data_IF_449350703591
#
_entry.id   IF_449350703591
#
_cell.length_a   1.000
_cell.length_b   1.000
_cell.length_c   1.000
_cell.angle_alpha   90.00
_cell.angle_beta   90.00
_cell.angle_gamma   90.00
#
_symmetry.space_group_name_H-M   'P 1'
#
loop_
_entity.id
_entity.type
_entity.pdbx_description
1 polymer ?
#
# COMPACT_ATOMS: atom_id res chain seq x y z
N UNK A 1 -10.28 -12.64 -14.16
CA UNK A 1 -10.46 -12.74 -16.17
C UNK A 1 -10.85 -14.18 -15.93
N UNK A 2 -10.36 -14.97 -15.49
CA UNK A 2 -10.21 -16.73 -15.85
C UNK A 2 -12.02 -16.86 -15.34
N UNK A 3 -13.06 -16.29 -14.49
CA UNK A 3 -14.53 -16.49 -14.29
C UNK A 3 -15.35 -15.80 -15.14
N UNK A 4 -14.85 -14.41 -15.49
CA UNK A 4 -15.73 -13.85 -16.08
C UNK A 4 -15.58 -13.92 -17.78
N UNK A 5 -14.58 -14.21 -18.48
CA UNK A 5 -14.18 -14.02 -19.56
C UNK A 5 -13.63 -12.80 -20.30
N UNK A 6 -13.76 -11.37 -19.46
CA UNK A 6 -13.30 -9.99 -18.92
C UNK A 6 -11.88 -9.97 -18.95
N UNK A 7 -10.72 -9.38 -19.99
CA UNK A 7 -9.56 -8.83 -19.64
C UNK A 7 -9.91 -7.55 -18.95
N UNK A 8 -8.74 -7.92 -18.06
CA UNK A 8 -8.11 -6.53 -17.26
C UNK A 8 -6.89 -6.56 -17.41
N UNK A 9 -6.81 -5.25 -17.90
CA UNK A 9 -5.02 -4.83 -17.77
C UNK A 9 -4.88 -3.26 -16.61
N UNK A 10 -4.21 -4.13 -15.56
CA UNK A 10 -3.99 -3.69 -14.12
C UNK A 10 -2.20 -2.64 -14.31
N UNK A 11 -2.09 -1.53 -14.15
CA UNK A 11 -1.36 -0.38 -14.18
C UNK A 11 -1.15 -0.77 -12.82
N UNK A 12 -0.01 -0.49 -12.05
CA UNK A 12 0.75 -0.39 -10.35
C UNK A 12 1.57 0.90 -10.35
N UNK A 13 1.55 1.26 -9.55
CA UNK A 13 2.12 2.84 -9.32
C UNK A 13 1.51 3.42 -7.64
N UNK A 14 2.42 4.10 -7.15
CA UNK A 14 1.87 4.90 -6.15
C UNK A 14 0.39 5.75 -6.24
N UNK A 15 -0.65 5.52 -5.27
CA UNK A 15 -1.76 6.22 -5.41
C UNK A 15 -1.66 7.29 -6.05
N UNK A 16 -0.78 8.67 -5.91
CA UNK A 16 -0.56 9.82 -5.72
C UNK A 16 -0.02 9.91 -7.63
N UNK A 17 0.72 9.09 -7.82
CA UNK A 17 1.56 9.09 -9.29
C UNK A 17 -0.18 9.44 -10.47
N UNK A 18 -0.43 7.82 -9.53
CA UNK A 18 -2.33 7.34 -10.60
C UNK A 18 -3.19 8.67 -10.72
N UNK A 19 -3.07 9.48 -9.43
CA UNK A 19 -3.64 10.50 -9.11
C UNK A 19 -3.73 11.47 -10.60
N UNK A 20 -2.75 11.85 -10.67
CA UNK A 20 -1.78 12.53 -11.22
C UNK A 20 -2.24 12.59 -12.80
N UNK A 21 -1.82 11.04 -12.44
CA UNK A 21 -2.16 10.38 -14.43
C UNK A 21 -3.63 10.64 -15.02
N UNK A 22 -4.52 10.75 -13.95
CA UNK A 22 -5.99 10.04 -14.17
C UNK A 22 -6.24 11.85 -14.49
N UNK A 23 -6.04 12.61 -13.87
CA UNK A 23 -6.46 14.04 -13.74
C UNK A 23 -5.60 14.95 -15.07
N UNK A 24 -4.74 14.15 -15.71
CA UNK A 24 -3.73 14.65 -16.99
C UNK A 24 -4.43 13.77 -18.19
N UNK A 25 -5.83 12.97 -17.97
CA UNK A 25 -6.44 12.33 -18.88
C UNK A 25 -6.31 10.81 -18.92
N UNK A 26 -5.59 10.42 -18.18
CA UNK A 26 -5.13 8.91 -18.35
C UNK A 26 -6.70 8.17 -18.58
N UNK A 27 -6.79 6.88 -19.70
CA UNK A 27 -7.98 6.10 -19.94
C UNK A 27 -8.37 5.23 -18.99
N UNK A 28 -7.61 5.17 -17.13
CA UNK A 28 -8.28 4.01 -16.32
C UNK A 28 -10.03 4.39 -16.10
N UNK A 29 -10.03 2.90 -16.04
CA UNK A 29 -11.43 3.08 -15.60
C UNK A 29 -12.01 2.37 -14.08
N UNK A 30 -10.74 2.10 -13.14
CA UNK A 30 -11.12 1.94 -12.21
C UNK A 30 -9.99 2.23 -11.43
N UNK A 31 -9.75 2.73 -10.20
CA UNK A 31 -8.77 3.33 -9.44
C UNK A 31 -8.84 3.01 -8.02
N UNK A 32 -8.19 1.60 -7.63
CA UNK A 32 -7.96 1.24 -6.19
C UNK A 32 -6.62 1.78 -5.47
N UNK A 33 -6.92 2.48 -4.51
CA UNK A 33 -6.18 3.69 -3.74
C UNK A 33 -5.60 2.95 -2.76
N UNK A 34 -4.54 3.06 -1.98
CA UNK A 34 -4.02 2.42 -0.77
C UNK A 34 -4.48 3.82 0.34
N UNK A 35 -5.07 4.59 0.08
CA UNK A 35 -5.77 5.42 0.77
C UNK A 35 -7.25 5.98 0.66
N UNK A 36 -7.98 6.81 1.22
CA UNK A 36 -9.36 6.95 1.27
C UNK A 36 -8.99 8.55 0.31
N UNK A 37 -8.00 9.57 0.83
CA UNK A 37 -8.19 10.69 0.09
C UNK A 37 -7.59 11.28 -1.58
N UNK A 38 -6.35 10.13 -1.98
CA UNK A 38 -6.76 10.56 -3.57
C UNK A 38 -7.98 9.70 -4.00
N UNK A 39 -8.83 9.06 -4.33
CA UNK A 39 -10.07 8.34 -4.57
C UNK A 39 -11.29 9.96 -4.47
N UNK A 40 -11.17 10.37 -3.34
CA UNK A 40 -12.05 11.30 -2.86
C UNK A 40 -11.82 13.34 -3.52
N UNK A 41 -9.97 13.11 -4.05
CA UNK A 41 -9.71 14.61 -4.43
C UNK A 41 -10.43 14.06 -6.26
N UNK A 42 -10.23 13.15 -6.69
CA UNK A 42 -11.06 12.52 -7.87
C UNK A 42 -12.35 12.44 -7.78
N UNK A 43 -12.84 12.59 -7.10
CA UNK A 43 -14.39 12.39 -7.06
C UNK A 43 -14.82 13.60 -7.15
N UNK A 44 -14.18 15.36 -6.17
CA UNK A 44 -14.43 16.34 -5.85
C UNK A 44 -13.81 17.01 -7.49
N UNK A 45 -12.80 16.51 -7.69
CA UNK A 45 -12.97 16.98 -9.61
C UNK A 45 -13.68 16.32 -10.54
N UNK A 46 -14.48 15.79 -10.35
CA UNK A 46 -15.80 15.50 -11.14
C UNK A 46 -15.14 14.31 -12.32
N UNK A 47 -14.19 13.88 -11.71
CA UNK A 47 -13.34 12.49 -12.74
C UNK A 47 -14.01 11.39 -12.83
N UNK A 48 -14.79 11.09 -11.70
CA UNK A 48 -15.75 9.55 -11.20
C UNK A 48 -17.16 9.57 -11.73
N UNK A 49 -17.47 7.98 -11.49
CA UNK A 49 -18.69 8.26 -11.79
C UNK A 49 -18.89 7.55 -10.54
N UNK A 50 -20.01 8.23 -9.33
CA UNK A 50 -20.80 8.17 -8.79
C UNK A 50 -19.35 7.83 -7.39
N UNK A 51 -19.71 7.81 -6.22
CA UNK A 51 -18.84 8.01 -4.78
C UNK A 51 -17.60 6.71 -4.71
N UNK A 52 -16.84 7.18 -3.76
CA UNK A 52 -15.34 6.27 -3.56
C UNK A 52 -16.30 5.05 -2.61
N UNK A 53 -15.68 4.19 -2.77
CA UNK A 53 -16.27 2.75 -1.57
C UNK A 53 -14.90 2.19 -1.33
N UNK A 54 -14.85 2.19 0.11
CA UNK A 54 -13.81 1.32 1.06
C UNK A 54 -13.92 0.16 0.40
N UNK A 55 -12.98 -0.40 0.53
CA UNK A 55 -12.98 -2.03 -0.01
C UNK A 55 -12.01 -2.95 1.17
N UNK A 56 -10.74 -2.08 1.48
CA UNK A 56 -10.10 -3.06 2.07
C UNK A 56 -9.38 -2.06 3.21
N UNK A 57 -9.20 -2.37 4.41
CA UNK A 57 -8.41 -1.45 5.56
C UNK A 57 -6.33 -1.87 5.72
N UNK A 58 -5.61 -2.01 5.31
CA UNK A 58 -4.38 -1.97 4.72
C UNK A 58 -3.55 -1.83 6.24
N UNK A 59 -2.64 -3.02 6.36
CA UNK A 59 -1.45 -2.82 7.68
C UNK A 59 0.13 -2.87 7.44
N UNK A 60 0.23 -1.74 7.94
CA UNK A 60 1.85 -1.46 8.22
C UNK A 60 2.64 -2.16 8.84
N UNK A 61 4.02 -2.89 8.15
CA UNK A 61 4.89 -3.43 8.94
C UNK A 61 5.94 -3.11 8.83
N UNK A 62 7.02 -3.66 9.59
CA UNK A 62 8.34 -3.42 9.48
C UNK A 62 8.65 -4.84 9.15
N UNK A 63 9.44 -4.86 8.10
CA UNK A 63 10.25 -6.31 7.32
C UNK A 63 11.94 -6.15 7.86
N UNK A 64 12.53 -7.17 7.73
CA UNK A 64 13.78 -7.37 7.33
C UNK A 64 13.82 -8.66 6.96
N UNK A 65 15.42 -9.46 6.13
CA UNK A 65 16.19 -10.25 5.80
C UNK A 65 16.62 -10.22 7.11
N UNK A 66 17.58 -9.63 8.13
CA UNK A 66 18.42 -10.02 8.52
C UNK A 66 18.24 -10.89 10.14
N UNK A 67 19.29 -11.70 10.03
CA UNK A 67 18.86 -12.75 10.82
C UNK A 67 18.85 -12.55 12.53
N UNK A 68 19.34 -11.16 12.82
CA UNK A 68 19.53 -10.41 14.19
C UNK A 68 18.28 -9.71 14.30
N UNK A 69 17.48 -9.12 13.16
CA UNK A 69 16.23 -8.31 13.35
C UNK A 69 15.09 -9.10 14.71
N UNK A 70 15.09 -8.39 15.88
CA UNK A 70 14.07 -8.86 16.65
C UNK A 70 12.65 -8.12 16.68
N UNK A 71 11.67 -8.88 16.01
CA UNK A 71 10.20 -8.42 15.77
C UNK A 71 9.60 -7.87 17.49
N UNK A 72 10.35 -8.21 18.21
CA UNK A 72 9.57 -7.89 19.91
C UNK A 72 10.81 -6.89 20.14
N UNK A 73 11.43 -6.69 19.77
CA UNK A 73 12.27 -5.42 20.23
C UNK A 73 12.87 -4.34 19.07
N UNK A 74 11.36 -4.27 18.09
CA UNK A 74 11.77 -3.77 17.23
C UNK A 74 12.23 -2.59 16.82
N UNK A 75 11.72 -1.56 17.53
CA UNK A 75 12.73 0.10 17.86
C UNK A 75 13.60 -0.04 18.47
N UNK A 76 14.09 -0.38 19.25
CA UNK A 76 15.46 -1.20 20.11
C UNK A 76 16.62 -1.21 18.90
N UNK A 77 15.87 -2.60 17.92
CA UNK A 77 16.69 -2.80 16.51
C UNK A 77 17.10 -1.63 15.60
N UNK A 78 15.99 -1.22 15.63
CA UNK A 78 16.16 -0.08 14.45
C UNK A 78 17.18 1.27 14.87
N UNK A 79 17.25 1.51 15.81
CA UNK A 79 17.92 2.50 16.50
C UNK A 79 19.58 2.01 15.93
N UNK A 80 20.13 0.97 16.53
CA UNK A 80 21.04 -0.29 16.42
C UNK A 80 21.70 -0.44 15.36
N UNK A 81 20.71 -0.92 14.17
CA UNK A 81 21.02 -1.21 13.24
C UNK A 81 21.88 -0.19 12.54
N UNK A 82 22.45 -0.53 11.37
CA UNK A 82 23.24 0.27 10.43
C UNK A 82 23.27 0.77 9.18
N UNK A 83 22.31 -0.29 8.50
CA UNK A 83 22.10 -0.35 7.15
C UNK A 83 21.23 0.54 6.62
N UNK A 84 20.53 0.73 5.65
CA UNK A 84 19.38 1.74 4.86
C UNK A 84 18.37 1.08 5.52
N UNK A 85 17.17 2.30 6.08
CA UNK A 85 15.93 1.88 6.04
C UNK A 85 14.82 2.29 4.58
N UNK A 86 14.15 1.49 4.62
CA UNK A 86 13.30 1.98 3.01
C UNK A 86 12.26 2.05 3.47
N UNK A 87 11.42 2.91 2.92
CA UNK A 87 9.83 3.84 3.06
C UNK A 87 9.81 3.99 1.37
N UNK A 88 8.11 3.67 1.35
CA UNK A 88 7.99 4.60 -0.03
C UNK A 88 7.44 5.94 0.29
N UNK A 89 7.65 6.99 -0.72
CA UNK A 89 7.50 8.01 -0.93
C UNK A 89 6.56 8.80 -0.32
N UNK A 90 6.75 9.49 0.70
CA UNK A 90 5.30 9.77 1.53
C UNK A 90 4.71 11.12 0.95
N UNK A 91 5.37 11.49 0.04
CA UNK A 91 4.53 12.25 -0.44
C UNK A 91 2.88 11.69 -1.68
N UNK A 92 3.39 10.61 -2.33
CA UNK A 92 2.99 10.18 -3.12
C UNK A 92 1.75 8.57 -2.94
N UNK A 93 2.69 8.11 -1.55
CA UNK A 93 2.43 6.53 -1.54
C UNK A 93 1.73 6.74 -0.41
N UNK A 94 0.39 5.92 0.70
CA UNK A 94 0.23 6.33 1.70
C UNK A 94 0.82 5.86 2.54
N UNK A 95 1.19 4.31 2.43
CA UNK A 95 1.91 3.50 3.55
C UNK A 95 3.46 4.32 3.75
N UNK A 96 3.75 5.44 2.96
CA UNK A 96 5.32 6.46 3.59
C UNK A 96 4.80 7.34 3.99
N UNK A 97 4.19 7.89 4.28
CA UNK A 97 2.87 8.73 5.14
C UNK A 97 3.27 8.10 6.62
N UNK A 98 2.51 6.59 6.94
CA UNK A 98 2.06 6.29 7.72
C UNK A 98 3.34 5.96 8.34
N UNK A 99 4.47 5.43 7.54
CA UNK A 99 5.70 4.94 8.20
C UNK A 99 6.21 6.11 8.73
N UNK A 100 6.33 7.78 8.03
CA UNK A 100 7.29 8.30 8.91
C UNK A 100 6.05 8.78 9.91
N UNK A 101 4.28 9.14 10.14
CA UNK A 101 3.84 8.98 11.18
C UNK A 101 4.11 7.88 12.36
N UNK A 102 4.18 6.88 12.34
CA UNK A 102 5.15 5.48 13.32
C UNK A 102 6.30 5.70 13.83
N UNK A 103 7.18 6.35 12.82
CA UNK A 103 8.72 6.48 13.23
C UNK A 103 8.66 8.13 14.02
N UNK A 104 8.01 9.15 13.71
CA UNK A 104 7.82 10.26 15.18
C UNK A 104 7.44 9.66 16.32
N UNK A 105 6.16 8.90 15.93
CA UNK A 105 5.10 8.36 17.14
C UNK A 105 6.80 7.57 18.45
N UNK A 106 7.10 7.18 17.47
CA UNK A 106 8.16 6.28 17.99
C UNK A 106 9.47 7.05 18.43
N UNK A 107 9.60 8.08 18.43
CA UNK A 107 10.83 8.90 18.74
C UNK A 107 12.40 8.52 17.97
N UNK A 108 11.50 7.74 16.39
CA UNK A 108 12.89 7.05 15.81
C UNK A 108 13.32 7.84 14.48
N UNK A 109 12.63 8.71 14.16
CA UNK A 109 12.53 9.82 13.04
C UNK A 109 14.23 10.18 13.23
N UNK A 110 14.11 11.37 14.08
CA UNK A 110 15.79 11.45 13.96
C UNK A 110 16.97 10.63 13.62
N UNK A 111 16.85 9.28 14.27
CA UNK A 111 17.82 8.52 14.71
C UNK A 111 18.21 7.29 13.53
N UNK A 112 17.01 7.98 12.58
CA UNK A 112 16.66 6.83 11.13
C UNK A 112 16.98 7.42 9.94
N UNK A 113 16.73 8.67 9.92
CA UNK A 113 16.89 10.07 9.27
C UNK A 113 17.56 9.85 7.62
N UNK A 114 18.89 9.99 8.13
CA UNK A 114 20.03 9.60 7.23
C UNK A 114 20.26 8.55 6.80
N UNK A 115 19.62 7.31 6.98
CA UNK A 115 19.37 5.87 6.92
C UNK A 115 18.19 5.85 5.90
N UNK A 116 17.21 6.81 5.93
CA UNK A 116 16.32 6.42 5.03
C UNK A 116 16.66 6.02 3.82
N UNK A 117 16.00 5.73 2.91
CA UNK A 117 15.84 5.44 1.46
C UNK A 117 14.12 5.33 0.85
N UNK A 118 14.22 6.17 -0.21
CA UNK A 118 12.61 6.41 -0.44
C UNK A 118 12.15 5.21 -1.38
N UNK A 119 11.33 4.58 -1.52
CA UNK A 119 11.11 3.83 -2.96
C UNK A 119 9.81 4.94 -3.28
N UNK A 120 9.87 5.12 -4.80
CA UNK A 120 8.95 5.41 -5.34
C UNK A 120 7.49 4.85 -5.28
N UNK A 121 7.18 3.45 -5.06
CA UNK A 121 5.94 2.78 -4.76
C UNK A 121 5.99 1.99 -3.69
N UNK A 122 5.12 1.26 -3.29
CA UNK A 122 5.31 0.45 -1.73
C UNK A 122 5.46 -1.08 -2.25
N UNK A 123 5.76 -0.92 -3.90
CA UNK A 123 6.55 -2.34 -4.38
C UNK A 123 7.72 -2.07 -4.14
N UNK A 124 8.32 -0.99 -4.58
CA UNK A 124 9.86 -0.75 -4.66
C UNK A 124 10.41 -0.44 -3.55
N UNK A 125 9.64 -0.32 -2.50
CA UNK A 125 10.24 -0.01 -0.65
C UNK A 125 10.75 -1.71 -0.12
N UNK A 126 9.69 -2.77 -0.47
CA UNK A 126 9.52 -4.14 -0.50
C UNK A 126 10.99 -5.32 -1.37
N UNK A 127 11.15 -4.21 -2.65
CA UNK A 127 12.31 -4.94 -3.78
C UNK A 127 13.44 -4.29 -3.05
N UNK A 128 13.72 -3.21 -2.11
CA UNK A 128 14.91 -3.21 -2.20
C UNK A 128 15.60 -3.72 -0.35
N UNK A 129 14.41 -3.96 0.48
CA UNK A 129 14.67 -4.70 1.26
C UNK A 129 14.96 -6.48 0.99
N UNK A 130 14.42 -7.20 -0.28
CA UNK A 130 14.02 -8.72 -0.87
C UNK A 130 15.35 -8.45 -1.94
N UNK A 131 16.14 -6.98 -2.10
CA UNK A 131 17.25 -7.30 -2.98
C UNK A 131 18.47 -7.09 -1.98
N UNK A 132 18.52 -6.88 -0.52
CA UNK A 132 19.43 -6.31 0.54
C UNK A 132 19.59 -4.95 -0.10
N UNK A 133 19.29 -3.99 -0.24
CA UNK A 133 19.54 -2.59 -1.05
C UNK A 133 19.07 -1.87 0.41
N UNK A 134 18.03 -2.39 1.24
CA UNK A 134 17.84 -1.50 2.60
C UNK A 134 18.15 -2.80 3.22
N UNK A 135 18.60 -3.12 4.50
CA UNK A 135 18.27 -3.67 6.04
C UNK A 135 17.07 -3.79 6.27
N UNK A 136 15.90 -3.00 6.63
CA UNK A 136 15.06 -3.13 6.85
C UNK A 136 13.78 -2.03 5.81
N UNK A 137 12.70 -2.44 5.96
CA UNK A 137 11.54 -1.46 5.47
C UNK A 137 10.26 -1.33 5.84
N UNK A 138 9.23 -0.10 5.96
CA UNK A 138 8.07 -0.57 6.45
C UNK A 138 7.21 -0.34 4.73
N UNK A 139 6.51 -1.91 5.15
CA UNK A 139 5.57 -2.39 3.72
C UNK A 139 4.44 -2.70 4.06
N UNK A 140 3.96 -2.98 3.20
CA UNK A 140 2.20 -3.60 3.18
C UNK A 140 2.73 -4.72 3.97
N UNK A 141 1.68 -5.30 4.44
CA UNK A 141 1.70 -7.08 5.11
C UNK A 141 1.08 -8.29 4.06
N UNK A 142 0.27 -7.46 3.04
CA UNK A 142 0.05 -7.98 2.27
C UNK A 142 1.61 -8.00 1.03
N UNK A 143 2.14 -7.91 1.12
CA UNK A 143 3.73 -8.08 0.41
C UNK A 143 4.67 -8.99 1.26
N UNK A 144 4.54 -9.27 2.31
CA UNK A 144 5.09 -9.95 3.08
C UNK A 144 4.22 -11.52 3.59
N UNK A 145 3.15 -11.46 3.00
CA UNK A 145 2.38 -12.59 3.16
C UNK A 145 1.99 -13.07 1.42
N UNK A 146 2.91 -12.33 0.77
CA UNK A 146 2.85 -12.74 -1.15
C UNK A 146 3.33 -14.04 -1.42
N UNK A 147 3.33 -14.89 -1.98
CA UNK A 147 4.11 -16.14 -1.90
C UNK A 147 5.68 -16.34 -2.45
N UNK A 148 5.87 -15.06 -3.24
CA UNK A 148 7.21 -14.98 -3.46
C UNK A 148 8.04 -14.31 -2.25
N UNK A 149 7.66 -13.46 -0.86
CA UNK A 149 8.18 -13.50 -0.41
C UNK A 149 8.29 -14.12 1.13
N UNK A 150 6.54 -14.58 1.42
CA UNK A 150 6.27 -15.48 2.01
C UNK A 150 7.47 -16.68 3.12
N UNK A 151 7.72 -16.70 4.37
CA UNK A 151 8.72 -17.11 4.92
C UNK A 151 10.38 -16.97 4.40
N UNK A 152 10.31 -15.19 3.89
CA UNK A 152 11.84 -14.90 3.69
C UNK A 152 12.08 -13.84 5.18
N UNK A 153 12.74 -14.04 5.93
CA UNK A 153 13.07 -12.94 7.23
C UNK A 153 11.90 -12.75 7.79
N UNK A 154 11.67 -11.83 8.83
CA UNK A 154 11.12 -11.68 10.08
C UNK A 154 10.40 -10.48 9.91
N UNK A 155 9.06 -10.27 10.35
CA UNK A 155 8.14 -9.19 9.94
C UNK A 155 7.82 -8.57 11.50
N UNK A 156 7.23 -7.80 11.88
CA UNK A 156 6.23 -6.87 12.62
C UNK A 156 5.23 -6.14 12.51
N UNK A 157 3.57 -6.16 12.77
CA UNK A 157 2.61 -5.31 13.04
C UNK A 157 3.37 -3.51 13.14
N UNK A 158 3.44 -3.05 12.93
CA UNK A 158 3.45 -1.68 13.34
C UNK A 158 2.35 -1.09 14.25
N UNK A 159 2.29 -1.22 15.50
CA UNK A 159 0.87 -0.69 16.31
C UNK A 159 0.67 0.33 15.58
N UNK A 160 -0.94 0.20 15.37
CA UNK A 160 -2.01 0.95 14.64
C UNK A 160 -1.98 2.43 15.43
N UNK A 161 -1.82 2.44 16.93
CA UNK A 161 -1.80 3.93 17.62
C UNK A 161 -0.73 4.82 17.29
N UNK A 162 0.16 4.21 16.28
CA UNK A 162 1.68 5.08 15.90
C UNK A 162 1.50 5.70 14.44
N UNK A 163 0.02 5.19 13.95
CA UNK A 163 -0.43 6.03 12.97
C UNK A 163 -1.93 5.64 12.42
N UNK A 164 -2.16 6.31 11.32
CA UNK A 164 -3.87 6.52 11.02
C UNK A 164 -3.90 5.41 9.95
N UNK A 165 -5.13 4.69 10.77
CA UNK A 165 -5.69 4.12 10.28
C UNK A 165 -5.64 4.01 8.37
N UNK A 166 -5.03 3.07 7.68
CA UNK A 166 -4.79 2.92 6.10
C UNK A 166 -5.89 2.37 5.60
N UNK A 167 -6.96 3.32 5.36
CA UNK A 167 -8.22 2.71 4.78
C UNK A 167 -8.44 3.34 3.28
N UNK A 168 -8.63 1.97 2.76
CA UNK A 168 -8.17 2.31 1.30
C UNK A 168 -9.59 2.15 0.50
N UNK A 169 -9.77 3.21 -0.62
CA UNK A 169 -10.94 3.20 -1.31
C UNK A 169 -11.07 2.91 -2.61
N UNK A 170 -12.08 2.38 -3.58
CA UNK A 170 -12.23 2.63 -4.81
C UNK A 170 -12.77 3.34 -5.09
N UNK A 171 -12.59 3.85 -6.68
CA UNK A 171 -13.53 4.85 -7.72
C UNK A 171 -13.63 4.19 -9.03
N UNK A 172 -14.87 4.52 -9.31
CA UNK A 172 -15.24 4.08 -10.84
C UNK A 172 -14.87 5.47 -11.67
N UNK A 173 -13.74 5.70 -12.57
CA UNK A 173 -13.50 6.44 -13.35
C UNK A 173 -14.26 7.00 -14.44
N UNK A 174 -14.71 8.13 -14.77
CA UNK A 174 -15.08 8.20 -16.14
C UNK A 174 -14.80 7.76 -17.28
N UNK A 175 -13.72 7.56 -17.72
CA UNK A 175 -13.67 6.34 -19.16
C UNK A 175 -14.85 5.36 -18.81
N UNK A 176 -15.12 4.77 -17.53
CA UNK A 176 -15.55 3.65 -17.12
C UNK A 176 -17.43 3.84 -17.80
N UNK A 177 -17.64 4.78 -17.57
CA UNK A 177 -19.32 5.24 -17.86
C UNK A 177 -19.92 4.37 -19.02
N UNK A 178 -19.26 4.09 -19.96
CA UNK A 178 -19.78 3.33 -21.25
C UNK A 178 -19.55 1.92 -20.95
N UNK A 179 -18.79 1.51 -19.89
CA UNK A 179 -18.30 0.26 -19.89
C UNK A 179 -18.42 -0.19 -18.82
N UNK A 180 -19.91 -1.51 -18.99
CA UNK A 180 -20.40 -2.41 -18.20
C UNK A 180 -19.45 -3.26 -17.26
N UNK A 181 -18.49 -3.78 -18.00
CA UNK A 181 -17.44 -4.61 -17.44
C UNK A 181 -16.72 -3.74 -16.08
N UNK A 182 -16.30 -2.71 -16.61
CA UNK A 182 -15.43 -1.99 -15.00
C UNK A 182 -16.17 -1.61 -13.97
N UNK A 183 -17.92 -1.84 -13.89
CA UNK A 183 -18.60 -1.38 -12.95
C UNK A 183 -18.45 -2.79 -12.02
N UNK A 184 -18.92 -4.58 -13.03
CA UNK A 184 -18.84 -5.63 -12.63
C UNK A 184 -17.56 -5.41 -11.82
N UNK A 185 -16.64 -5.58 -12.30
CA UNK A 185 -15.06 -5.74 -11.76
C UNK A 185 -15.06 -4.68 -10.35
N UNK A 186 -15.75 -3.24 -10.28
CA UNK A 186 -15.94 -2.55 -9.03
C UNK A 186 -17.28 -3.05 -7.48
N UNK A 187 -18.13 -4.11 -8.58
CA UNK A 187 -18.89 -4.45 -7.65
C UNK A 187 -18.22 -6.16 -7.19
N UNK A 188 -17.20 -6.47 -7.81
CA UNK A 188 -16.73 -7.94 -6.86
C UNK A 188 -15.68 -7.43 -6.02
N UNK A 189 -15.20 -6.88 -6.23
CA UNK A 189 -14.40 -6.03 -5.20
C UNK A 189 -14.87 -6.14 -4.01
N UNK A 190 -16.58 -6.51 -3.37
CA UNK A 190 -17.38 -6.57 -2.10
C UNK A 190 -17.86 -7.78 -2.32
N UNK A 191 -17.60 -8.78 -3.19
CA UNK A 191 -17.94 -10.13 -3.53
C UNK A 191 -17.16 -11.08 -2.11
N UNK A 192 -17.67 -11.99 -1.48
CA UNK A 192 -17.02 -12.74 -0.45
C UNK A 192 -15.44 -13.65 -1.34
N UNK A 193 -15.64 -13.51 -2.27
CA UNK A 193 -14.16 -14.31 -2.77
C UNK A 193 -13.34 -13.34 -2.64
N UNK A 194 -13.90 -11.95 -3.39
CA UNK A 194 -12.84 -10.81 -3.28
C UNK A 194 -11.96 -10.85 -1.69
N UNK A 195 -13.31 -10.47 -1.09
CA UNK A 195 -13.03 -10.43 0.45
C UNK A 195 -12.43 -11.42 0.98
N UNK A 196 -12.51 -13.00 0.89
CA UNK A 196 -11.73 -13.65 1.30
C UNK A 196 -9.85 -13.90 0.71
N UNK A 197 -10.23 -13.21 -0.33
CA UNK A 197 -8.56 -12.58 -0.65
C UNK A 197 -7.66 -11.97 -0.65
N UNK A 198 -9.12 -11.08 0.07
CA UNK A 198 -7.63 -9.52 0.77
C UNK A 198 -7.53 -10.29 2.44
N UNK A 199 -8.64 -11.00 3.41
CA UNK A 199 -8.10 -11.61 4.26
C UNK A 199 -7.31 -12.22 4.46
N UNK A 200 -6.94 -13.14 3.66
CA UNK A 200 -5.84 -14.22 3.12
C UNK A 200 -4.74 -13.39 2.94
N UNK A 201 -4.65 -12.27 2.34
CA UNK A 201 -3.59 -11.42 2.58
C UNK A 201 -3.26 -10.17 3.27
N UNK A 202 -3.97 -10.21 4.37
CA UNK A 202 -3.90 -9.50 5.65
C UNK A 202 -4.49 -8.58 5.81
N UNK A 203 -5.22 -7.91 4.58
CA UNK A 203 -6.21 -6.47 4.78
C UNK A 203 -7.29 -7.17 5.74
N UNK A 204 -7.42 -6.24 6.50
CA UNK A 204 -8.85 -6.18 7.13
C UNK A 204 -10.10 -5.49 6.50
N UNK A 205 -11.07 -5.84 6.56
CA UNK A 205 -12.63 -5.60 5.83
C UNK A 205 -12.97 -4.40 6.82
N UNK A 206 -13.75 -3.17 5.56
CA UNK A 206 -14.79 -2.95 6.48
C UNK A 206 -15.94 -3.46 6.64
#
# INVERSE_FOLDING_TARGET
THDSGVMVLASYSSSGKITTQVMNGAPFELFLSADNTFPQKLHAAGLSVGATRTYAQGTLVLWSLDSGFDPLHWQQWLKNASGKIAIANPVTAPYGTEALHALTYYHLHESVKQRLVTGDTIGQTAQFVASGAAQAGFVAKSQVLAPQIQAKGHWVEVDQKSHQPIIQDMVLLKPSATNPDAKKLFDYMSSPTARSILLRYGYRLP
#
